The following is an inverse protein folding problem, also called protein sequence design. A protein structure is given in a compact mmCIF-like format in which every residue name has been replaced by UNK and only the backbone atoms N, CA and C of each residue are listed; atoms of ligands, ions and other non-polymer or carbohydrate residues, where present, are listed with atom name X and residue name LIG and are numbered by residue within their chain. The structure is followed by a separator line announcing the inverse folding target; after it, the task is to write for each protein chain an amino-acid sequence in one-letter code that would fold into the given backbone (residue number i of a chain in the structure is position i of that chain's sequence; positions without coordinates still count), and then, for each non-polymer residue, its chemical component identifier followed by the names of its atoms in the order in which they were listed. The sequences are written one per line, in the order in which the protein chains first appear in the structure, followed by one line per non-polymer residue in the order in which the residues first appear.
data_IF_078555993451
#
_entry.id   IF_078555993451
#
_cell.length_a   1.000
_cell.length_b   1.000
_cell.length_c   1.000
_cell.angle_alpha   90.00
_cell.angle_beta   90.00
_cell.angle_gamma   90.00
#
_symmetry.space_group_name_H-M   'P 1'
#
loop_
_entity.id
_entity.type
_entity.pdbx_description
1 polymer ?
#
# COMPACT_ATOMS: atom_id res chain seq x y z
N UNK A 1 0.61 15.28 -3.14
CA UNK A 1 -0.38 14.97 -2.37
C UNK A 1 0.30 14.69 -0.75
N UNK A 2 0.22 15.11 0.39
CA UNK A 2 1.16 14.80 1.53
C UNK A 2 1.61 13.32 1.65
N UNK A 3 2.90 13.35 1.49
CA UNK A 3 3.21 11.95 2.20
C UNK A 3 3.09 11.39 3.53
N UNK A 4 2.64 10.35 4.03
CA UNK A 4 2.94 10.04 4.99
C UNK A 4 4.18 9.22 4.97
N UNK A 5 5.43 9.32 6.08
CA UNK A 5 6.87 9.45 6.27
C UNK A 5 6.62 7.64 7.12
N UNK A 6 5.65 7.09 7.71
CA UNK A 6 5.70 6.08 8.24
C UNK A 6 4.91 4.96 7.00
N UNK A 7 4.52 5.53 6.06
CA UNK A 7 3.84 4.40 4.94
C UNK A 7 4.97 4.39 3.80
N UNK A 8 5.49 3.58 3.18
CA UNK A 8 6.58 3.61 2.63
C UNK A 8 5.52 2.86 1.07
N UNK A 9 5.42 2.82 -0.01
CA UNK A 9 4.55 2.64 -0.86
C UNK A 9 5.47 2.73 -2.23
N UNK A 10 6.24 1.60 -2.60
CA UNK A 10 6.54 1.37 -3.79
C UNK A 10 5.81 1.06 -5.09
N UNK A 11 4.39 0.80 -4.91
CA UNK A 11 3.72 0.56 -5.89
C UNK A 11 3.38 1.75 -7.07
N UNK A 12 4.17 1.94 -8.11
CA UNK A 12 3.66 2.84 -8.64
C UNK A 12 2.19 3.07 -9.51
N UNK A 13 1.67 1.88 -9.54
CA UNK A 13 0.39 1.82 -10.16
C UNK A 13 -0.65 2.07 -9.06
N UNK A 14 -0.31 2.55 -6.96
CA UNK A 14 -1.10 2.62 -6.40
C UNK A 14 -1.54 3.95 -6.30
N UNK A 15 -2.92 4.22 -6.53
CA UNK A 15 -3.37 5.72 -6.41
C UNK A 15 -3.23 6.56 -5.29
N UNK A 16 -2.48 5.85 -4.38
CA UNK A 16 -2.40 6.81 -3.56
C UNK A 16 -0.95 6.81 -2.90
N UNK A 17 -0.35 6.53 -3.59
CA UNK A 17 1.01 6.49 -3.91
C UNK A 17 1.67 8.43 -4.16
N UNK A 18 2.65 9.11 -3.50
CA UNK A 18 2.88 10.45 -3.74
C UNK A 18 3.85 10.69 -5.08
N UNK A 19 4.04 9.89 -5.80
CA UNK A 19 4.93 9.83 -6.70
C UNK A 19 6.02 10.34 -6.79
N UNK A 20 6.83 11.42 -5.54
CA UNK A 20 7.81 12.24 -5.76
C UNK A 20 9.09 10.78 -4.62
N UNK A 21 8.45 10.28 -3.78
CA UNK A 21 9.64 9.51 -2.57
C UNK A 21 9.14 8.46 -2.43
N UNK A 22 8.34 7.45 -3.47
CA UNK A 22 7.51 6.37 -3.09
C UNK A 22 7.20 5.81 -1.35
N UNK A 23 5.78 6.80 -1.29
CA UNK A 23 5.34 6.62 -0.28
C UNK A 23 4.42 6.90 -0.46
N UNK A 24 2.96 6.68 0.75
CA UNK A 24 1.65 6.29 0.94
C UNK A 24 1.19 7.87 1.03
N UNK A 25 -0.17 8.02 0.59
CA UNK A 25 -0.47 9.17 1.35
C UNK A 25 -1.54 9.43 2.22
N UNK A 26 -2.06 8.12 2.44
CA UNK A 26 -3.04 7.40 3.10
C UNK A 26 -2.32 7.46 5.08
N UNK A 27 -3.25 7.51 5.69
CA UNK A 27 -2.92 8.26 7.03
C UNK A 27 -2.46 6.61 8.27
N UNK A 28 -3.58 5.74 7.24
CA UNK A 28 -3.44 4.18 7.94
C UNK A 28 -3.80 3.53 7.13
N UNK A 29 -3.19 1.94 6.80
CA UNK A 29 -3.10 0.84 5.87
C UNK A 29 -3.78 -0.02 6.22
N UNK A 30 -4.48 -0.85 5.86
CA UNK A 30 -5.19 -2.32 6.24
C UNK A 30 -4.04 -3.47 5.41
N UNK A 31 -3.58 -4.39 6.25
CA UNK A 31 -2.79 -5.71 6.14
C UNK A 31 -3.64 -6.52 5.72
N UNK A 32 -4.04 -7.52 5.09
CA UNK A 32 -4.94 -9.04 5.56
C UNK A 32 -4.52 -9.99 4.93
N UNK A 33 -4.92 -10.54 4.82
CA UNK A 33 -4.34 -12.02 4.05
C UNK A 33 -5.73 -12.65 3.34
N UNK A 34 -5.35 -13.31 2.46
CA UNK A 34 -6.46 -14.08 1.58
C UNK A 34 -6.48 -15.85 2.56
N UNK A 35 -5.51 -16.01 3.11
CA UNK A 35 -5.03 -17.36 3.55
C UNK A 35 -5.65 -17.50 5.26
N UNK A 36 -5.80 -18.66 5.98
CA UNK A 36 -5.75 -18.79 7.29
C UNK A 36 -5.20 -18.28 8.21
N UNK A 37 -3.75 -18.87 7.67
CA UNK A 37 -2.56 -18.46 8.53
C UNK A 37 -1.27 -18.16 7.92
N UNK A 38 -1.19 -17.27 6.97
CA UNK A 38 -0.04 -16.90 6.19
C UNK A 38 1.21 -16.72 6.98
N UNK A 39 1.96 -17.60 6.18
CA UNK A 39 3.40 -17.88 7.00
C UNK A 39 4.55 -17.18 6.49
N UNK A 40 3.97 -16.82 5.19
CA UNK A 40 5.31 -15.91 3.57
C UNK A 40 4.35 -14.71 3.63
N UNK A 41 5.63 -13.58 3.08
CA UNK A 41 4.63 -12.01 3.67
C UNK A 41 4.22 -12.17 1.95
N UNK A 42 4.48 -12.82 0.67
CA UNK A 42 3.62 -12.65 -0.08
C UNK A 42 2.34 -13.01 -0.36
N UNK A 43 1.74 -13.89 1.29
CA UNK A 43 0.77 -14.09 1.15
C UNK A 43 -0.26 -12.93 2.37
N UNK A 44 0.78 -11.95 2.43
CA UNK A 44 0.18 -10.75 2.91
C UNK A 44 -0.02 -9.41 1.93
N UNK A 45 -1.22 -8.73 1.90
CA UNK A 45 -1.79 -7.97 1.30
C UNK A 45 -1.86 -6.55 1.94
N UNK A 46 -1.72 -5.73 0.93
CA UNK A 46 -2.39 -3.88 1.44
C UNK A 46 -3.62 -4.09 1.26
N UNK A 47 -4.49 -4.48 1.83
CA UNK A 47 -6.62 -4.18 1.47
C UNK A 47 -6.64 -2.62 1.55
N UNK A 48 -5.60 -1.83 1.71
CA UNK A 48 -6.14 -0.54 1.28
C UNK A 48 -5.80 0.06 0.01
N UNK A 49 -4.80 -0.92 -0.85
CA UNK A 49 -4.53 -0.55 -1.97
C UNK A 49 -5.58 -0.21 -3.35
N UNK A 50 -5.38 0.50 -4.05
CA UNK A 50 -6.77 0.86 -5.11
C UNK A 50 -5.52 1.16 -6.50
N UNK A 51 -5.67 0.90 -7.57
CA UNK A 51 -5.25 1.42 -9.09
C UNK A 51 -5.55 2.58 -9.26
N UNK A 52 -4.34 3.44 -9.83
CA UNK A 52 -4.46 4.28 -10.22
C UNK A 52 -5.48 4.49 -11.60
N UNK A 53 -6.92 5.11 -11.38
CA UNK A 53 -7.59 5.48 -12.53
C UNK A 53 -6.67 6.06 -13.86
N UNK A 54 -6.82 5.64 -15.03
CA UNK A 54 -6.17 6.25 -16.19
C UNK A 54 -7.03 7.29 -16.31
#
# INVERSE_FOLDING_TARGET
MNKNNSIKCSVQQCKFNNNSESYCTLNEIMIGTHEKNPTVVECTDCQSFKVKSS
#
